data_IF_496349336966
#
_entry.id   IF_496349336966
#
_cell.length_a   1.000
_cell.length_b   1.000
_cell.length_c   1.000
_cell.angle_alpha   90.00
_cell.angle_beta   90.00
_cell.angle_gamma   90.00
#
_symmetry.space_group_name_H-M   'P 1'
#
loop_
_entity.id
_entity.type
_entity.pdbx_description
1 polymer ?
#
# COMPACT_ATOMS: atom_id res chain seq x y z
N UNK A 1 -13.49 2.85 6.27
CA UNK A 1 -12.70 3.21 6.99
C UNK A 1 -11.51 2.06 6.94
N UNK A 2 -9.89 2.25 6.69
CA UNK A 2 -9.17 1.35 6.62
C UNK A 2 -7.47 1.63 7.19
N UNK A 3 -7.15 0.60 8.33
CA UNK A 3 -6.66 0.82 8.89
C UNK A 3 -5.25 -0.40 8.52
N UNK A 4 -4.27 0.02 9.39
CA UNK A 4 -3.03 -1.26 9.71
C UNK A 4 -3.24 -1.87 10.61
N UNK A 5 -3.65 -3.31 10.62
CA UNK A 5 -3.60 -3.72 11.92
C UNK A 5 -2.14 -4.08 12.85
N UNK A 6 -2.96 -3.93 14.09
CA UNK A 6 -1.93 -3.43 15.09
C UNK A 6 -0.60 -4.83 15.00
N UNK A 7 -0.92 -5.97 14.75
CA UNK A 7 -0.16 -7.13 15.08
C UNK A 7 0.33 -7.70 13.77
N UNK A 8 0.01 -7.47 12.38
CA UNK A 8 0.40 -8.20 11.59
C UNK A 8 0.68 -6.52 10.12
N UNK A 9 0.51 -5.62 10.46
CA UNK A 9 0.51 -4.19 9.46
C UNK A 9 -0.40 -4.54 8.16
N UNK A 10 -1.10 -5.73 8.18
CA UNK A 10 -2.00 -5.69 6.91
C UNK A 10 -3.10 -4.82 7.18
N UNK A 11 -3.86 -4.59 5.85
CA UNK A 11 -4.73 -3.50 5.57
C UNK A 11 -5.96 -4.11 6.12
N UNK A 12 -7.20 -3.34 7.36
CA UNK A 12 -8.21 -3.88 8.13
C UNK A 12 -9.21 -2.57 7.33
N UNK A 13 -10.03 -3.63 6.40
CA UNK A 13 -11.35 -2.45 6.38
C UNK A 13 -12.62 -2.34 7.07
N UNK A 14 -12.34 -1.51 8.05
CA UNK A 14 -13.97 -1.85 9.13
C UNK A 14 -14.71 -0.44 8.92
N UNK A 15 -16.41 -1.11 8.27
CA UNK A 15 -17.31 -0.20 8.45
C UNK A 15 -17.39 0.56 9.65
N UNK A 16 -16.85 1.95 9.98
CA UNK A 16 -17.19 3.15 11.12
C UNK A 16 -18.08 4.22 10.19
N UNK A 17 -18.92 4.69 11.68
CA UNK A 17 -19.57 5.85 11.24
C UNK A 17 -18.45 7.12 11.78
N UNK A 18 -18.16 7.37 10.41
CA UNK A 18 -17.04 8.96 10.51
C UNK A 18 -17.96 9.79 10.36
N UNK A 19 -18.23 10.62 11.31
CA UNK A 19 -19.43 11.83 11.33
C UNK A 19 -18.34 12.89 10.99
N UNK A 20 -18.81 14.20 10.34
CA UNK A 20 -17.93 15.57 9.87
C UNK A 20 -18.17 16.56 10.98
N UNK A 21 -17.34 16.88 11.31
CA UNK A 21 -17.01 17.48 12.37
C UNK A 21 -16.18 19.08 11.51
N UNK A 22 -16.71 20.15 10.63
CA UNK A 22 -15.89 21.12 9.82
C UNK A 22 -14.96 20.26 8.70
N UNK A 23 -13.47 20.68 8.56
CA UNK A 23 -12.93 19.58 7.83
C UNK A 23 -12.30 18.65 8.47
N UNK A 24 -12.41 17.60 9.59
CA UNK A 24 -12.20 17.01 10.18
C UNK A 24 -13.64 15.69 10.70
N UNK A 25 -13.24 14.38 10.57
CA UNK A 25 -13.93 13.82 10.93
C UNK A 25 -13.68 12.90 11.97
N UNK A 26 -15.12 12.82 13.12
CA UNK A 26 -14.87 11.96 14.38
C UNK A 26 -15.61 10.09 14.29
N UNK A 27 -14.84 9.50 14.88
CA UNK A 27 -14.75 8.69 14.61
C UNK A 27 -15.03 7.75 16.38
N UNK A 28 -16.06 6.95 16.88
CA UNK A 28 -16.32 6.73 17.96
C UNK A 28 -15.91 4.92 17.72
N UNK A 29 -15.16 4.93 19.23
CA UNK A 29 -15.31 3.32 19.05
C UNK A 29 -16.87 2.58 20.16
N UNK A 30 -17.12 1.58 19.64
CA UNK A 30 -18.19 1.30 20.89
C UNK A 30 -17.25 0.61 22.13
N UNK A 31 -16.37 0.20 21.96
CA UNK A 31 -15.33 -0.45 22.81
C UNK A 31 -13.76 -0.06 22.62
N UNK A 32 -13.44 -0.78 23.32
CA UNK A 32 -11.68 -0.91 24.01
C UNK A 32 -10.68 -2.01 22.71
N UNK A 33 -12.15 -2.86 22.35
CA UNK A 33 -12.03 -4.23 21.58
C UNK A 33 -11.85 -4.55 20.34
N UNK A 34 -12.72 -3.17 19.92
CA UNK A 34 -12.59 -2.40 18.25
C UNK A 34 -11.08 -2.51 17.54
N UNK A 35 -11.24 -3.44 17.32
CA UNK A 35 -9.89 -3.96 15.91
C UNK A 35 -8.97 -2.83 15.79
N UNK A 36 -9.90 -2.12 14.61
CA UNK A 36 -9.57 -0.91 14.25
C UNK A 36 -8.81 0.65 15.01
N UNK A 37 -9.59 0.42 16.66
CA UNK A 37 -9.26 1.56 17.30
C UNK A 37 -8.00 1.04 18.09
N UNK A 38 -7.65 -0.33 18.25
CA UNK A 38 -6.55 -0.39 18.49
C UNK A 38 -5.17 -0.32 17.75
N UNK A 39 -5.46 -0.62 16.24
CA UNK A 39 -4.84 -0.29 15.07
C UNK A 39 -4.23 0.98 15.28
N UNK A 40 -5.41 2.18 14.97
CA UNK A 40 -4.96 3.79 15.12
C UNK A 40 -4.58 4.01 16.26
N UNK A 41 -4.34 3.27 17.61
CA UNK A 41 -3.20 3.38 18.45
C UNK A 41 -2.20 3.37 18.43
N UNK A 42 -1.60 2.17 17.78
CA UNK A 42 -0.72 1.75 17.17
C UNK A 42 0.07 2.66 15.79
N UNK A 43 -0.45 2.56 14.38
CA UNK A 43 -0.29 3.23 13.60
C UNK A 43 -1.60 4.45 13.26
N UNK A 44 -1.47 5.43 13.73
CA UNK A 44 -2.10 6.62 13.75
C UNK A 44 -2.48 7.29 12.11
N UNK A 45 -2.32 5.94 11.19
CA UNK A 45 -2.86 6.48 9.92
C UNK A 45 -3.83 5.67 9.84
N UNK A 46 -5.27 6.46 9.26
CA UNK A 46 -6.27 5.82 8.03
C UNK A 46 -6.07 6.30 6.77
N UNK A 47 -6.85 5.07 5.77
CA UNK A 47 -7.67 5.72 4.65
C UNK A 47 -9.23 5.57 5.00
N UNK A 48 -9.96 7.09 4.47
CA UNK A 48 -11.66 7.29 4.44
C UNK A 48 -11.94 7.10 3.39
N UNK A 49 -12.58 6.42 2.81
CA UNK A 49 -13.51 6.34 1.59
C UNK A 49 -14.64 7.38 1.91
N UNK A 50 -14.59 8.24 1.20
CA UNK A 50 -15.61 9.58 1.27
C UNK A 50 -16.05 9.73 0.06
N UNK A 51 -17.49 9.55 -0.28
CA UNK A 51 -18.38 9.23 -1.98
C UNK A 51 -17.37 8.37 -2.74
N UNK A 52 -16.62 7.62 -2.47
CA UNK A 52 -16.17 6.24 -3.07
C UNK A 52 -14.65 6.71 -3.86
N UNK A 53 -13.84 7.81 -3.00
CA UNK A 53 -12.73 8.61 -2.79
C UNK A 53 -12.13 8.12 -1.52
N UNK A 54 -10.53 7.92 -1.76
CA UNK A 54 -9.79 7.30 -0.73
C UNK A 54 -8.78 8.98 -0.50
N UNK A 55 -9.54 9.18 1.20
CA UNK A 55 -8.51 10.49 1.31
C UNK A 55 -7.43 9.26 3.00
N UNK A 56 -6.06 9.82 2.57
CA UNK A 56 -5.24 9.70 3.52
C UNK A 56 -5.60 10.20 5.03
N UNK A 57 -5.83 10.28 6.36
CA UNK A 57 -6.06 10.65 7.12
C UNK A 57 -5.20 10.45 8.62
N UNK A 58 -4.61 11.18 9.32
CA UNK A 58 -4.13 10.86 10.20
C UNK A 58 -4.91 11.28 11.99
N UNK A 59 -4.92 9.95 12.52
CA UNK A 59 -6.00 9.85 14.20
C UNK A 59 -5.50 10.38 14.96
N UNK A 60 -6.14 11.17 15.69
CA UNK A 60 -5.76 11.84 17.05
C UNK A 60 -7.04 11.29 18.02
N UNK A 61 -6.46 10.92 18.78
CA UNK A 61 -7.66 10.16 20.04
C UNK A 61 -7.99 11.38 21.09
N UNK A 62 -9.49 11.11 20.96
CA UNK A 62 -10.14 12.45 21.84
C UNK A 62 -9.27 12.52 23.16
N UNK A 63 -9.68 13.93 23.60
CA UNK A 63 -9.38 14.19 25.02
C UNK A 63 -10.70 13.95 25.79
N UNK A 64 -10.61 13.53 27.23
CA UNK A 64 -11.36 13.64 27.97
C UNK A 64 -11.64 12.40 28.26
N UNK A 65 -11.40 11.14 27.64
CA UNK A 65 -11.82 9.67 28.35
C UNK A 65 -12.65 9.42 27.09
N UNK A 66 -13.17 10.10 26.27
CA UNK A 66 -14.09 9.43 25.39
C UNK A 66 -13.34 8.53 24.52
N UNK A 67 -14.09 7.22 23.72
CA UNK A 67 -13.28 6.05 22.95
C UNK A 67 -13.50 6.17 21.20
N UNK A 68 -12.22 7.41 20.94
CA UNK A 68 -12.59 7.76 19.68
C UNK A 68 -11.43 8.34 18.97
N UNK A 69 -11.11 9.05 18.14
CA UNK A 69 -10.42 9.82 17.27
C UNK A 69 -11.11 10.67 16.33
N UNK A 70 -10.09 11.73 16.37
CA UNK A 70 -10.77 12.92 15.71
C UNK A 70 -9.58 12.24 14.29
N UNK A 71 -10.07 12.97 13.45
CA UNK A 71 -9.35 12.07 11.56
C UNK A 71 -9.24 13.50 10.93
N UNK A 72 -7.72 13.95 11.02
CA UNK A 72 -7.60 14.85 10.16
C UNK A 72 -6.95 14.41 8.69
N UNK A 73 -7.72 14.54 7.62
CA UNK A 73 -7.20 14.35 6.15
C UNK A 73 -6.07 15.07 6.26
N UNK A 74 -5.64 14.48 5.00
CA UNK A 74 -3.92 15.21 5.03
C UNK A 74 -3.92 15.88 3.94
N UNK A 75 -3.54 16.71 4.27
CA UNK A 75 -2.90 18.11 3.39
C UNK A 75 -1.29 17.86 3.04
N UNK A 76 -0.99 18.45 1.84
CA UNK A 76 0.45 18.35 1.09
C UNK A 76 0.71 19.75 1.07
N UNK A 77 1.83 20.07 1.78
CA UNK A 77 2.78 21.57 1.83
C UNK A 77 3.76 20.88 1.08
N UNK A 78 4.62 21.95 1.23
CA UNK A 78 5.92 21.43 0.54
C UNK A 78 7.17 20.75 1.59
N UNK A 79 7.35 20.48 2.82
CA UNK A 79 7.77 19.65 3.76
C UNK A 79 6.82 18.33 3.72
N UNK A 80 5.70 17.92 4.12
CA UNK A 80 5.19 17.11 3.78
C UNK A 80 5.29 16.70 2.28
N UNK A 81 5.15 17.18 1.15
CA UNK A 81 5.57 16.68 -0.07
C UNK A 81 7.22 15.97 0.06
N UNK A 82 7.55 16.76 0.43
CA UNK A 82 9.39 15.91 0.22
C UNK A 82 9.04 14.69 1.56
N UNK A 83 8.48 14.95 2.62
CA UNK A 83 8.17 13.41 3.42
C UNK A 83 7.54 12.19 2.64
N UNK A 84 6.53 12.90 1.69
CA UNK A 84 5.80 11.60 0.90
C UNK A 84 6.77 11.04 0.15
N UNK A 85 7.37 11.96 -0.45
CA UNK A 85 8.58 11.40 -1.83
C UNK A 85 9.38 10.29 -0.92
N UNK A 86 10.19 10.86 0.15
CA UNK A 86 10.98 9.92 0.36
C UNK A 86 10.44 8.72 1.13
N UNK A 87 9.39 8.61 1.90
CA UNK A 87 8.99 7.60 2.16
C UNK A 87 8.85 6.72 0.46
N UNK A 88 7.79 7.34 -0.50
CA UNK A 88 7.84 6.31 -1.61
C UNK A 88 8.87 5.46 -1.56
N UNK A 89 10.20 6.46 -2.01
CA UNK A 89 11.65 5.41 -2.62
C UNK A 89 11.88 4.67 -1.67
N UNK A 90 11.72 5.17 -0.08
CA UNK A 90 11.86 3.60 1.16
C UNK A 90 11.15 2.46 0.37
N UNK A 91 9.97 2.75 0.41
CA UNK A 91 9.10 1.58 0.22
C UNK A 91 9.25 0.90 -1.00
N UNK A 92 9.79 1.50 -2.36
CA UNK A 92 9.99 1.17 -3.91
C UNK A 92 11.57 0.09 -3.41
N UNK A 93 12.10 0.86 -2.70
CA UNK A 93 13.22 -0.01 -2.54
C UNK A 93 13.34 -1.13 -1.66
N UNK A 94 12.53 -1.00 -0.68
CA UNK A 94 12.08 -2.42 -0.41
C UNK A 94 11.48 -3.39 -0.36
N UNK A 95 10.87 -3.10 -1.79
CA UNK A 95 9.54 -3.68 -2.45
C UNK A 95 10.63 -4.62 -3.68
N UNK A 96 11.28 -3.91 -4.16
CA UNK A 96 12.96 -4.26 -5.25
C UNK A 96 13.33 -5.19 -4.62
N UNK A 97 14.04 -5.15 -3.19
CA UNK A 97 14.95 -5.99 -2.45
C UNK A 97 14.00 -7.48 -2.42
N UNK A 98 12.90 -7.06 -2.20
CA UNK A 98 12.34 -8.34 -1.50
C UNK A 98 11.67 -9.52 -3.27
N UNK A 99 11.23 -8.77 -4.27
CA UNK A 99 11.23 -9.19 -5.43
C UNK A 99 12.92 -9.83 -6.25
N UNK A 100 14.25 -9.40 -5.85
CA UNK A 100 15.41 -9.26 -5.65
C UNK A 100 15.28 -10.82 -5.53
N UNK A 101 15.41 -10.88 -3.84
CA UNK A 101 15.57 -12.23 -2.95
C UNK A 101 14.43 -13.69 -3.82
N UNK A 102 13.06 -13.20 -3.74
CA UNK A 102 12.75 -14.26 -4.12
C UNK A 102 13.11 -14.44 -5.87
N UNK A 103 13.47 -14.05 -6.76
CA UNK A 103 14.55 -14.44 -7.95
C UNK A 103 15.49 -14.98 -7.52
N UNK A 104 16.48 -14.44 -7.05
CA UNK A 104 17.61 -15.33 -6.15
C UNK A 104 17.48 -16.68 -5.79
N UNK A 105 16.08 -16.91 -5.23
CA UNK A 105 15.68 -18.06 -4.63
C UNK A 105 15.21 -19.22 -5.52
N UNK A 106 14.34 -18.63 -6.64
CA UNK A 106 13.87 -19.27 -8.33
C UNK A 106 15.18 -19.72 -8.47
N UNK A 107 16.02 -19.20 -8.91
CA UNK A 107 17.52 -19.23 -9.68
C UNK A 107 18.59 -20.18 -9.16
N UNK A 108 18.36 -20.67 -7.18
CA UNK A 108 19.48 -21.07 -6.96
C UNK A 108 19.49 -22.73 -6.53
N UNK A 109 18.39 -23.69 -6.83
CA UNK A 109 18.23 -24.99 -6.30
C UNK A 109 18.12 -26.01 -7.38
N UNK A 110 19.46 -27.06 -7.17
CA UNK A 110 19.01 -28.07 -7.82
C UNK A 110 17.70 -28.68 -7.24
N UNK A 111 16.67 -29.47 -8.45
CA UNK A 111 15.33 -29.83 -7.72
C UNK A 111 15.60 -31.11 -7.18
N UNK A 112 15.72 -30.68 -5.52
CA UNK A 112 15.64 -32.02 -4.39
C UNK A 112 15.14 -31.87 -3.32
N UNK A 113 14.08 -30.62 -3.46
CA UNK A 113 12.88 -30.60 -2.19
C UNK A 113 11.95 -29.10 -2.78
N UNK A 114 11.21 -30.06 -3.42
CA UNK A 114 9.77 -29.59 -3.89
C UNK A 114 8.91 -28.91 -2.80
N UNK A 115 8.33 -29.41 -1.62
CA UNK A 115 7.74 -28.76 -0.38
C UNK A 115 8.33 -27.37 0.35
N UNK A 116 9.95 -27.50 0.40
CA UNK A 116 10.58 -26.42 1.09
C UNK A 116 10.24 -25.39 0.50
N UNK A 117 10.82 -24.83 -1.12
CA UNK A 117 11.19 -24.20 -1.78
C UNK A 117 9.83 -23.47 -2.14
N UNK A 118 8.49 -24.17 -2.31
CA UNK A 118 7.32 -23.41 -2.47
C UNK A 118 6.90 -22.67 -1.23
N UNK A 119 7.31 -23.00 -0.19
CA UNK A 119 6.83 -22.90 1.39
C UNK A 119 7.56 -21.66 1.38
N UNK A 120 9.03 -21.52 0.96
CA UNK A 120 9.81 -20.22 1.25
C UNK A 120 8.83 -18.94 0.17
N UNK A 121 9.05 -19.25 -1.40
CA UNK A 121 8.21 -18.49 -2.21
C UNK A 121 7.03 -18.21 -1.68
N UNK A 122 6.10 -18.80 -1.02
CA UNK A 122 4.63 -18.35 -0.42
C UNK A 122 4.88 -17.64 0.80
N UNK A 123 5.85 -18.04 1.06
CA UNK A 123 6.24 -16.81 2.26
C UNK A 123 6.96 -15.41 1.94
N UNK A 124 7.63 -15.72 0.71
CA UNK A 124 7.79 -14.24 -0.21
C UNK A 124 6.91 -13.13 -0.36
N UNK A 125 5.48 -14.34 -1.56
CA UNK A 125 4.90 -13.62 -2.08
C UNK A 125 3.61 -13.10 -0.82
N UNK A 126 3.18 -13.96 0.15
CA UNK A 126 2.11 -13.21 1.10
C UNK A 126 3.19 -11.90 2.04
N UNK A 127 4.47 -11.97 2.11
CA UNK A 127 4.66 -10.60 2.79
C UNK A 127 5.04 -9.46 2.06
N UNK A 128 5.22 -10.34 0.73
CA UNK A 128 5.09 -9.07 -0.69
C UNK A 128 3.75 -8.00 -0.56
N UNK A 129 2.88 -9.23 -1.04
CA UNK A 129 1.68 -8.85 -1.59
C UNK A 129 0.85 -8.03 0.04
N UNK A 130 0.99 -8.25 0.96
CA UNK A 130 0.42 -7.67 2.27
C UNK A 130 1.46 -5.90 2.34
N UNK A 131 2.74 -5.88 1.90
CA UNK A 131 3.42 -4.93 2.29
C UNK A 131 3.41 -3.56 0.91
N UNK A 132 2.66 -4.73 -0.49
CA UNK A 132 2.34 -3.38 -1.41
C UNK A 132 1.13 -3.35 -1.40
N UNK A 133 0.17 -3.99 -1.11
CA UNK A 133 -1.03 -3.08 -0.84
C UNK A 133 -1.20 -2.66 -0.10
N UNK A 134 -0.53 -2.36 1.50
CA UNK A 134 -0.44 -1.34 2.62
C UNK A 134 -0.05 -0.28 1.26
N UNK A 135 1.11 -0.41 1.03
CA UNK A 135 1.73 1.19 0.44
C UNK A 135 0.63 1.86 -0.76
N UNK A 136 -0.06 0.59 -1.87
CA UNK A 136 -0.99 1.45 -3.05
C UNK A 136 -2.28 1.69 -2.34
N UNK A 137 -2.47 1.66 -0.92
CA UNK A 137 -3.72 1.78 -0.09
C UNK A 137 -3.19 3.10 0.54
N UNK A 138 -1.84 3.16 1.15
CA UNK A 138 -1.66 4.89 1.55
C UNK A 138 -1.42 5.60 0.49
N UNK A 139 -1.25 5.31 -0.81
CA UNK A 139 -0.71 6.43 -1.65
C UNK A 139 -2.22 6.30 -2.50
N UNK A 140 -3.31 5.46 -2.56
CA UNK A 140 -4.64 5.85 -2.93
C UNK A 140 -4.86 7.04 -2.42
N UNK A 141 -4.86 6.96 -1.10
CA UNK A 141 -5.42 8.06 0.23
C UNK A 141 -4.93 9.32 0.13
N UNK A 142 -3.58 9.36 -0.43
CA UNK A 142 -2.17 10.15 -0.62
C UNK A 142 -2.36 11.07 -1.60
N UNK A 143 -3.20 10.47 -3.04
CA UNK A 143 -3.36 10.92 -4.19
C UNK A 143 -4.21 12.06 -4.47
N UNK A 144 -5.47 12.28 -3.13
CA UNK A 144 -6.68 12.94 -3.10
C UNK A 144 -6.33 14.36 -2.96
N UNK A 145 -4.91 14.32 -1.71
CA UNK A 145 -4.60 15.35 -1.25
C UNK A 145 -3.28 15.70 -2.06
N UNK A 146 -2.57 14.80 -2.47
CA UNK A 146 -1.54 15.29 -4.01
C UNK A 146 -1.87 16.33 -5.27
N UNK A 147 -3.05 15.36 -5.20
CA UNK A 147 -4.26 16.38 -6.90
C UNK A 147 -4.47 17.75 -6.45
N UNK A 148 -5.09 18.50 -5.16
CA UNK A 148 -5.34 18.91 -4.56
C UNK A 148 -4.40 20.42 -4.56
N UNK A 149 -2.93 19.50 -4.41
CA UNK A 149 -1.94 20.76 -4.21
C UNK A 149 -0.77 20.98 -5.56
N UNK A 150 -1.42 19.99 -5.74
CA UNK A 150 -0.55 19.79 -7.75
C UNK A 150 -1.77 19.35 -8.69
N UNK A 151 -2.50 20.13 -9.43
CA UNK A 151 -3.72 19.84 -9.97
C UNK A 151 -3.28 19.16 -11.92
N UNK A 152 -2.27 19.58 -11.81
CA UNK A 152 -1.67 19.11 -13.23
C UNK A 152 -1.17 18.03 -13.51
N UNK A 153 -0.64 16.89 -12.12
CA UNK A 153 -0.43 15.84 -11.78
C UNK A 153 -2.34 14.78 -12.42
N UNK A 154 -3.33 15.67 -11.94
CA UNK A 154 -3.94 14.13 -12.22
C UNK A 154 -4.33 13.36 -13.32
N UNK A 155 -4.00 13.26 -14.38
CA UNK A 155 -3.80 12.60 -15.61
C UNK A 155 -2.52 11.24 -14.67
N UNK A 156 -1.44 11.71 -14.18
CA UNK A 156 -0.48 10.86 -13.88
C UNK A 156 -1.52 9.44 -12.59
N UNK A 157 -2.33 10.79 -11.56
CA UNK A 157 -2.30 9.91 -10.44
C UNK A 157 -3.72 9.00 -11.06
N UNK A 158 -4.58 9.49 -11.88
CA UNK A 158 -5.30 8.73 -12.38
C UNK A 158 -5.34 7.87 -13.40
N UNK A 159 -3.94 7.52 -13.85
CA UNK A 159 -3.28 6.33 -14.37
C UNK A 159 -2.72 5.80 -13.24
N UNK A 160 -2.19 5.55 -12.36
CA UNK A 160 -1.47 5.20 -11.20
C UNK A 160 -2.33 4.12 -10.65
N UNK A 161 -3.83 5.33 -10.46
CA UNK A 161 -5.17 3.90 -9.44
C UNK A 161 -5.27 2.68 -9.92
N UNK A 162 -5.07 2.92 -11.98
CA UNK A 162 -5.63 2.25 -12.94
C UNK A 162 -4.58 0.80 -12.90
N UNK A 163 -3.21 1.02 -12.54
CA UNK A 163 -1.88 0.49 -12.27
C UNK A 163 -2.38 -0.63 -11.49
N UNK A 164 -2.57 0.34 -9.88
CA UNK A 164 -3.04 -0.17 -8.66
C UNK A 164 -3.97 -1.71 -8.60
N UNK A 165 -4.68 -1.61 -9.63
CA UNK A 165 -6.17 -2.33 -9.96
C UNK A 165 -5.35 -3.58 -10.70
N UNK A 166 -4.07 -3.04 -11.71
CA UNK A 166 -3.71 -4.04 -12.72
C UNK A 166 -2.86 -5.13 -11.98
N UNK A 167 -1.58 -4.50 -11.02
CA UNK A 167 -0.97 -4.76 -9.82
C UNK A 167 -1.84 -5.99 -9.34
N UNK A 168 -2.73 -5.16 -8.17
CA UNK A 168 -3.64 -6.45 -7.76
C UNK A 168 -3.99 -7.52 -8.26
N UNK A 169 -4.25 -7.49 -9.27
CA UNK A 169 -4.70 -8.60 -10.41
C UNK A 169 -3.55 -9.86 -10.58
N UNK A 170 -2.41 -8.88 -11.11
CA UNK A 170 -1.58 -9.77 -11.51
C UNK A 170 -1.16 -10.81 -10.24
N UNK A 171 -0.74 -10.19 -8.98
CA UNK A 171 -0.50 -10.82 -7.62
C UNK A 171 -1.60 -11.87 -7.42
N UNK A 172 -2.65 -11.72 -7.78
CA UNK A 172 -3.50 -12.59 -7.29
C UNK A 172 -3.45 -14.12 -8.24
N UNK A 173 -3.16 -13.93 -9.36
CA UNK A 173 -2.66 -14.60 -10.11
C UNK A 173 -1.87 -15.57 -9.77
N UNK A 174 -0.85 -14.54 -9.30
CA UNK A 174 0.34 -15.46 -9.31
C UNK A 174 0.55 -16.31 -7.83
N UNK A 175 -0.20 -15.51 -6.74
CA UNK A 175 -0.83 -16.32 -5.37
C UNK A 175 -1.43 -17.67 -5.92
N UNK A 176 -2.60 -17.36 -6.54
CA UNK A 176 -3.18 -18.61 -7.47
C UNK A 176 -2.52 -19.53 -7.55
N UNK A 177 -1.63 -19.12 -8.33
CA UNK A 177 -0.56 -20.71 -9.52
C UNK A 177 0.41 -21.29 -8.13
N UNK A 178 0.95 -20.46 -7.10
CA UNK A 178 1.35 -20.38 -6.23
C UNK A 178 0.72 -21.75 -4.99
N UNK A 179 -0.75 -21.53 -4.83
CA UNK A 179 -1.34 -22.53 -3.84
C UNK A 179 -2.16 -23.56 -4.92
N UNK A 180 -1.44 -24.15 -6.19
CA UNK A 180 -2.11 -24.70 -6.80
C UNK A 180 -1.89 -26.20 -6.45
N UNK A 181 -2.83 -27.20 -6.68
CA UNK A 181 -2.45 -28.39 -6.50
C UNK A 181 -1.66 -28.87 -7.35
N UNK A 182 -0.43 -29.54 -7.47
CA UNK A 182 0.25 -30.05 -8.26
C UNK A 182 1.31 -29.91 -8.92
N UNK A 183 2.24 -30.51 -10.23
CA UNK A 183 3.83 -30.06 -9.93
C UNK A 183 3.50 -28.31 -10.89
N UNK A 184 4.17 -27.48 -10.66
CA UNK A 184 4.13 -26.52 -11.13
C UNK A 184 5.20 -26.61 -11.96
N UNK A 185 5.50 -26.31 -13.08
CA UNK A 185 6.51 -26.17 -14.11
C UNK A 185 7.12 -25.03 -13.81
N UNK A 186 8.94 -25.17 -13.66
CA UNK A 186 9.68 -24.43 -12.85
C UNK A 186 9.82 -23.37 -14.61
N UNK A 187 10.06 -23.35 -15.87
CA UNK A 187 9.62 -22.58 -16.56
C UNK A 187 8.64 -21.80 -16.56
N UNK A 188 7.17 -21.88 -16.72
CA UNK A 188 5.82 -21.33 -16.38
C UNK A 188 6.21 -20.38 -14.88
N UNK A 189 6.44 -20.96 -13.69
CA UNK A 189 6.71 -20.33 -12.64
C UNK A 189 7.45 -19.00 -12.83
N UNK A 190 8.55 -19.10 -13.30
CA UNK A 190 9.56 -18.13 -13.88
C UNK A 190 8.61 -17.33 -14.79
N UNK A 191 8.26 -17.65 -16.00
CA UNK A 191 7.58 -16.69 -16.57
C UNK A 191 6.85 -15.72 -16.09
N UNK A 192 5.63 -16.59 -15.42
CA UNK A 192 4.93 -15.62 -14.50
C UNK A 192 5.53 -14.34 -13.41
N UNK A 193 6.68 -14.89 -12.90
CA UNK A 193 6.89 -14.15 -12.01
C UNK A 193 7.76 -12.91 -12.73
N UNK A 194 8.26 -13.47 -13.80
CA UNK A 194 9.50 -12.01 -14.76
C UNK A 194 8.18 -11.25 -14.59
N UNK A 195 6.96 -11.99 -15.57
CA UNK A 195 6.03 -10.76 -16.05
C UNK A 195 5.40 -9.90 -14.77
N UNK A 196 5.44 -10.33 -13.57
CA UNK A 196 4.75 -9.07 -12.33
C UNK A 196 5.91 -8.12 -11.88
N UNK A 197 7.09 -8.97 -12.10
CA UNK A 197 8.25 -7.83 -11.66
C UNK A 197 8.73 -6.89 -12.81
N UNK A 198 8.51 -7.27 -13.89
CA UNK A 198 8.57 -6.18 -15.18
C UNK A 198 7.15 -4.99 -15.11
N UNK A 199 6.43 -5.59 -15.10
CA UNK A 199 5.11 -4.78 -14.80
C UNK A 199 5.29 -3.75 -13.53
N UNK A 200 5.57 -4.55 -12.28
CA UNK A 200 6.03 -3.38 -11.13
C UNK A 200 6.58 -2.79 -11.13
N UNK A 201 7.82 -3.10 -11.71
CA UNK A 201 9.38 -1.85 -11.86
C UNK A 201 8.68 -1.00 -13.50
N UNK A 202 7.95 -1.07 -13.88
CA UNK A 202 7.43 -0.61 -15.03
C UNK A 202 6.46 0.83 -14.33
N UNK A 203 5.98 0.27 -13.19
CA UNK A 203 4.50 0.67 -12.62
C UNK A 203 5.85 1.89 -11.37
N UNK A 204 6.62 1.27 -10.82
CA UNK A 204 7.35 2.27 -9.92
C UNK A 204 8.01 3.35 -10.55
N UNK A 205 8.90 2.93 -11.63
CA UNK A 205 9.57 3.71 -12.53
C UNK A 205 8.39 4.95 -12.97
N UNK A 206 7.40 4.57 -13.65
CA UNK A 206 6.35 5.44 -14.13
C UNK A 206 6.06 7.06 -12.66
N UNK A 207 5.44 5.96 -12.00
CA UNK A 207 5.26 6.90 -10.29
C UNK A 207 6.62 7.63 -9.63
N UNK A 208 7.74 7.21 -9.85
CA UNK A 208 8.31 8.34 -9.14
C UNK A 208 8.94 9.28 -10.20
N UNK A 209 8.82 8.76 -11.09
CA UNK A 209 9.46 9.83 -12.51
C UNK A 209 8.17 11.40 -12.54
N UNK A 210 6.83 10.75 -12.28
CA UNK A 210 6.14 11.53 -12.30
C UNK A 210 5.54 12.70 -10.81
N UNK A 211 6.07 11.56 -10.14
CA UNK A 211 5.61 12.32 -8.55
C UNK A 211 6.48 13.19 -8.06
N UNK A 212 8.08 12.64 -8.01
CA UNK A 212 8.84 13.08 -7.08
C UNK A 212 9.01 14.21 -7.67
N UNK A 213 9.27 14.45 -9.27
CA UNK A 213 9.69 16.39 -8.99
C UNK A 213 8.29 17.35 -8.36
N UNK A 214 7.19 16.80 -8.43
CA UNK A 214 6.53 17.68 -8.19
C UNK A 214 6.55 17.82 -6.55
N UNK A 215 6.37 16.83 -5.82
CA UNK A 215 6.50 16.93 -4.38
C UNK A 215 7.77 17.14 -3.64
N UNK A 216 9.03 17.05 -4.50
CA UNK A 216 10.32 17.71 -3.58
C UNK A 216 10.59 19.32 -3.91
N UNK A 217 9.42 19.32 -5.19
CA UNK A 217 9.50 21.46 -5.04
C UNK A 217 10.58 21.64 -6.60
N UNK A 218 11.32 20.19 -7.54
CA UNK A 218 11.92 20.53 -8.11
C UNK A 218 11.28 20.93 -9.89
N UNK A 219 10.45 21.31 -9.45
CA UNK A 219 9.59 22.10 -10.75
C UNK A 219 10.67 22.80 -11.18
N UNK A 220 11.58 22.50 -12.71
CA UNK A 220 12.07 23.32 -13.12
C UNK A 220 11.27 24.65 -14.21
N UNK A 221 12.02 25.77 -13.05
CA UNK A 221 11.77 27.18 -13.71
C UNK A 221 11.84 27.40 -15.12
#
# INVERSE_FOLDING_TARGET
MTTADAETGRPRTTRVDCRPAGSRYLAFAPDRDSPWYRDLLVSPQATLEIDGVPHAARAVPFEGGERGFTLHLLEVDAARGRAIADQLLVHHGELRKTLAAARAELDGAPVANRPRLRGELLGHCVTFCNDLRMHHLREDGAFTAIEKAHPGLAPALKRLRREHETVSRALHDLDRLLQGEGTIERAALREEFERVVNGLEEHFAYEEANLLPALRGDSAS
#
